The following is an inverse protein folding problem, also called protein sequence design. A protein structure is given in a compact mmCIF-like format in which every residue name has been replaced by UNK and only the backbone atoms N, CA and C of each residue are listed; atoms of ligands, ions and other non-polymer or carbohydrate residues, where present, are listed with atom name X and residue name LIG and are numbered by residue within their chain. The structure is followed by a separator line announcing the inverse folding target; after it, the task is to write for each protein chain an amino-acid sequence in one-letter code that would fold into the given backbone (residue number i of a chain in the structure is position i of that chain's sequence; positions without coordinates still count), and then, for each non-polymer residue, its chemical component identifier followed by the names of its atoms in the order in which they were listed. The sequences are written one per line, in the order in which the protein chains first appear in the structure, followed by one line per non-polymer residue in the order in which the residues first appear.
data_IF_704061876386
#
_entry.id   IF_704061876386
#
_cell.length_a   1.000
_cell.length_b   1.000
_cell.length_c   1.000
_cell.angle_alpha   90.00
_cell.angle_beta   90.00
_cell.angle_gamma   90.00
#
_symmetry.space_group_name_H-M   'P 1'
#
loop_
_entity.id
_entity.type
_entity.pdbx_description
1 polymer ?
#
# COMPACT_ATOMS: atom_id res chain seq x y z
N UNK A 1 -13.06 12.60 -2.68
CA UNK A 1 -13.47 11.30 -2.42
C UNK A 1 -12.00 10.46 -2.43
N UNK A 2 -12.02 9.38 -1.58
CA UNK A 2 -10.88 8.47 -1.68
C UNK A 2 -10.99 7.68 -2.89
N UNK A 3 -10.16 7.07 -3.92
CA UNK A 3 -10.46 6.09 -4.81
C UNK A 3 -10.58 5.21 -4.29
N UNK A 4 -9.37 5.14 -3.23
CA UNK A 4 -9.19 3.62 -2.78
C UNK A 4 -9.55 3.11 -0.96
N UNK A 5 -9.81 2.00 -0.86
CA UNK A 5 -10.67 1.80 0.60
C UNK A 5 -9.39 1.99 1.71
N UNK A 6 -9.50 2.88 2.86
CA UNK A 6 -8.55 3.15 3.91
C UNK A 6 -8.23 1.82 4.46
N UNK A 7 -6.97 1.98 5.18
CA UNK A 7 -5.92 0.87 5.75
C UNK A 7 -5.17 1.79 6.91
N UNK A 8 -4.80 1.43 7.99
CA UNK A 8 -3.97 1.84 8.79
C UNK A 8 -2.57 0.90 8.71
N UNK A 9 -1.78 1.85 8.17
CA UNK A 9 -0.43 1.41 8.16
C UNK A 9 0.76 1.55 9.10
N UNK A 10 0.29 1.91 10.77
CA UNK A 10 0.97 2.52 11.87
C UNK A 10 0.89 0.94 12.03
N UNK A 11 -0.24 -0.09 12.38
CA UNK A 11 -0.20 -1.57 12.20
C UNK A 11 0.63 -2.16 12.03
N UNK A 12 1.32 -2.18 10.90
CA UNK A 12 2.37 -3.16 9.97
C UNK A 12 3.66 -2.88 10.40
N UNK A 13 4.30 -3.73 10.55
CA UNK A 13 6.01 -4.15 11.04
C UNK A 13 6.27 -4.82 9.79
N UNK A 14 6.24 -5.72 9.28
CA UNK A 14 7.24 -5.80 7.63
C UNK A 14 6.17 -6.01 6.43
N UNK A 15 6.86 -5.82 5.16
CA UNK A 15 5.81 -6.17 4.15
C UNK A 15 6.88 -6.40 3.60
N UNK A 16 5.95 -7.38 2.14
CA UNK A 16 6.81 -8.29 1.42
C UNK A 16 6.11 -8.28 0.17
N UNK A 17 6.62 -9.48 -0.86
CA UNK A 17 5.20 -9.96 -1.94
C UNK A 17 5.96 -10.98 -2.68
N UNK A 18 5.33 -11.71 -3.52
CA UNK A 18 5.82 -12.34 -4.58
C UNK A 18 6.32 -13.54 -4.29
N UNK A 19 6.52 -14.16 -3.16
CA UNK A 19 7.00 -15.49 -2.17
C UNK A 19 6.74 -16.42 -3.12
N UNK A 20 5.86 -16.94 -3.85
CA UNK A 20 5.21 -17.46 -4.76
C UNK A 20 5.52 -19.00 -4.60
N UNK A 21 5.17 -19.46 -3.03
CA UNK A 21 5.10 -20.30 -2.96
C UNK A 21 4.31 -22.18 -3.44
N UNK A 22 5.03 -23.12 -3.61
CA UNK A 22 5.04 -23.98 -4.21
C UNK A 22 5.08 -23.97 -6.34
N UNK A 23 5.36 -22.38 -6.47
CA UNK A 23 5.93 -22.18 -8.05
C UNK A 23 7.02 -23.05 -8.52
N UNK A 24 7.19 -24.64 -9.08
CA UNK A 24 8.42 -24.91 -9.08
C UNK A 24 9.13 -24.00 -10.18
N UNK A 25 8.43 -23.53 -10.92
CA UNK A 25 9.12 -22.51 -12.31
C UNK A 25 9.76 -21.69 -11.81
N UNK A 26 9.23 -20.59 -10.57
CA UNK A 26 9.74 -19.63 -10.41
C UNK A 26 10.72 -19.07 -10.07
N UNK A 27 11.91 -20.43 -9.95
CA UNK A 27 13.68 -20.69 -9.82
C UNK A 27 14.04 -20.25 -11.08
N UNK A 28 13.36 -20.64 -12.06
CA UNK A 28 14.01 -20.65 -13.51
C UNK A 28 13.74 -19.39 -13.67
N UNK A 29 12.14 -18.46 -13.66
CA UNK A 29 11.94 -17.79 -14.07
C UNK A 29 12.47 -16.01 -13.59
N UNK A 30 13.00 -16.12 -12.08
CA UNK A 30 13.29 -15.18 -11.30
C UNK A 30 14.37 -15.31 -11.05
N UNK A 31 15.15 -16.49 -11.50
CA UNK A 31 16.91 -16.53 -11.01
C UNK A 31 17.05 -17.02 -9.32
N UNK A 32 15.76 -18.09 -8.73
CA UNK A 32 16.49 -18.25 -7.70
C UNK A 32 16.99 -19.42 -7.34
N UNK A 33 17.79 -19.11 -6.08
CA UNK A 33 19.29 -20.19 -6.14
C UNK A 33 18.83 -21.41 -5.46
N UNK A 34 17.58 -21.82 -5.46
CA UNK A 34 17.20 -22.85 -5.65
C UNK A 34 16.64 -24.23 -6.08
N UNK A 35 17.60 -25.58 -5.95
CA UNK A 35 17.43 -26.46 -6.84
C UNK A 35 16.00 -27.16 -7.09
N UNK A 36 15.30 -27.16 -5.71
CA UNK A 36 13.61 -27.69 -5.58
C UNK A 36 13.15 -26.88 -5.18
N UNK A 37 11.66 -27.14 -5.62
CA UNK A 37 10.28 -26.29 -4.93
C UNK A 37 10.30 -26.48 -3.31
N UNK A 38 10.48 -27.97 -3.10
CA UNK A 38 10.45 -27.44 -1.68
C UNK A 38 11.44 -26.92 -0.49
N UNK A 39 12.54 -27.50 -1.44
CA UNK A 39 14.03 -26.20 -0.71
C UNK A 39 13.83 -24.96 -0.51
N UNK A 40 13.16 -24.15 -1.70
CA UNK A 40 12.87 -23.16 -1.72
C UNK A 40 11.32 -22.54 -0.50
N UNK A 41 10.85 -23.50 -0.45
CA UNK A 41 9.24 -23.35 0.59
C UNK A 41 10.35 -23.24 1.54
N UNK A 42 10.80 -24.01 1.95
CA UNK A 42 11.75 -24.46 3.09
C UNK A 42 12.35 -23.31 4.02
N UNK A 43 13.41 -22.70 2.99
CA UNK A 43 14.02 -21.97 3.17
C UNK A 43 12.92 -20.00 3.06
N UNK A 44 12.34 -19.77 2.68
CA UNK A 44 11.09 -18.46 2.69
C UNK A 44 10.64 -18.73 4.14
N UNK A 45 10.00 -19.79 4.50
CA UNK A 45 9.94 -20.11 6.18
C UNK A 45 10.38 -19.80 6.96
N UNK A 46 11.49 -20.64 6.84
CA UNK A 46 12.44 -20.35 7.87
C UNK A 46 13.23 -18.89 7.84
N UNK A 47 13.59 -17.99 6.91
CA UNK A 47 13.48 -16.54 6.67
C UNK A 47 12.48 -15.67 7.00
N UNK A 48 11.51 -15.66 7.23
CA UNK A 48 10.28 -15.32 7.43
C UNK A 48 10.07 -15.21 8.91
N UNK A 49 9.99 -16.93 9.49
CA UNK A 49 10.22 -16.61 10.87
C UNK A 49 10.97 -16.15 11.60
N UNK A 50 12.34 -16.24 10.97
CA UNK A 50 13.62 -15.82 11.86
C UNK A 50 13.60 -13.92 11.80
N UNK A 51 12.49 -13.73 11.30
CA UNK A 51 12.56 -12.00 10.99
C UNK A 51 11.28 -11.71 11.34
N UNK A 52 10.33 -12.31 11.42
CA UNK A 52 8.82 -12.35 11.69
C UNK A 52 8.66 -12.71 13.06
N UNK A 53 8.55 -11.98 14.09
CA UNK A 53 7.80 -12.91 15.65
C UNK A 53 6.37 -12.70 15.16
N UNK A 54 5.90 -13.84 16.17
CA UNK A 54 4.25 -14.22 16.39
C UNK A 54 3.25 -13.41 16.42
N UNK A 55 3.94 -12.10 17.36
CA UNK A 55 3.13 -11.04 17.44
C UNK A 55 2.96 -9.67 16.67
N UNK A 56 3.85 -9.81 15.52
CA UNK A 56 4.21 -8.77 14.52
C UNK A 56 3.14 -8.87 13.38
N UNK A 57 2.93 -7.76 12.26
CA UNK A 57 2.21 -7.97 11.58
C UNK A 57 2.86 -7.67 10.19
N UNK A 58 2.47 -8.63 9.40
CA UNK A 58 3.13 -8.27 7.47
C UNK A 58 2.28 -8.50 7.04
N UNK A 59 2.02 -7.33 5.97
CA UNK A 59 1.30 -7.18 4.78
C UNK A 59 1.82 -7.93 3.68
N UNK A 60 1.70 -8.33 2.87
CA UNK A 60 1.67 -9.06 1.43
C UNK A 60 1.32 -8.56 0.12
N UNK A 61 2.05 -8.23 -0.90
CA UNK A 61 1.36 -7.37 -1.76
C UNK A 61 1.93 -8.48 -3.10
N UNK A 62 0.60 -9.56 -2.71
CA UNK A 62 0.14 -10.34 -3.50
C UNK A 62 1.39 -11.79 -3.81
N UNK A 63 0.45 -12.41 -5.07
CA UNK A 63 1.69 -13.47 -5.36
C UNK A 63 2.20 -14.42 -4.19
N UNK A 64 1.12 -15.12 -3.56
CA UNK A 64 2.00 -15.59 -2.39
C UNK A 64 1.76 -16.97 -2.45
N UNK A 65 1.21 -18.03 -3.23
CA UNK A 65 1.22 -19.52 -3.53
C UNK A 65 0.68 -19.95 -5.07
N UNK A 66 1.07 -20.74 -5.69
CA UNK A 66 0.91 -21.40 -6.74
C UNK A 66 0.79 -22.76 -6.81
N UNK A 67 0.00 -23.48 -7.77
CA UNK A 67 0.08 -25.14 -7.97
C UNK A 67 -1.53 -25.56 -7.52
N UNK A 68 -1.60 -26.37 -6.39
CA UNK A 68 -2.57 -26.99 -6.09
C UNK A 68 -3.22 -26.15 -4.58
N UNK A 69 -3.90 -25.17 -4.78
CA UNK A 69 -3.96 -23.86 -4.03
C UNK A 69 -4.23 -24.23 -2.50
N UNK A 70 -4.99 -25.63 -2.35
CA UNK A 70 -5.23 -25.62 -1.08
C UNK A 70 -4.43 -26.26 -0.73
N UNK A 71 -3.40 -27.16 -0.53
CA UNK A 71 -1.71 -27.52 -0.27
C UNK A 71 -0.95 -26.43 -0.32
N UNK A 72 -0.62 -25.58 -1.37
CA UNK A 72 0.00 -24.51 -1.73
C UNK A 72 0.05 -23.21 -0.59
N UNK A 73 -1.34 -23.01 0.03
CA UNK A 73 -1.67 -21.70 0.74
C UNK A 73 -1.76 -22.61 2.07
N UNK A 74 -1.87 -23.58 1.88
CA UNK A 74 -1.63 -24.50 3.49
C UNK A 74 -0.27 -24.24 4.13
N UNK A 75 0.60 -24.65 3.50
CA UNK A 75 2.23 -24.24 4.14
C UNK A 75 2.18 -23.02 4.45
N UNK A 76 1.53 -21.88 4.08
CA UNK A 76 1.77 -20.54 4.34
C UNK A 76 1.13 -20.59 5.88
N UNK A 77 0.40 -21.44 6.63
CA UNK A 77 -0.38 -21.63 7.68
C UNK A 77 0.82 -21.83 8.76
N UNK A 78 2.36 -21.92 8.71
CA UNK A 78 3.53 -22.12 9.19
C UNK A 78 4.44 -20.99 9.59
N UNK A 79 3.95 -19.83 8.96
CA UNK A 79 4.29 -18.35 8.61
C UNK A 79 3.84 -17.73 10.14
N UNK A 80 5.13 -16.72 10.74
CA UNK A 80 4.54 -16.19 12.16
C UNK A 80 4.04 -14.49 11.86
N UNK A 81 3.03 -14.55 12.37
CA UNK A 81 2.61 -13.09 12.68
C UNK A 81 1.17 -12.99 12.26
N UNK A 82 0.46 -11.83 11.95
CA UNK A 82 -0.99 -11.27 11.53
C UNK A 82 -0.48 -11.18 10.69
N UNK A 83 -1.27 -11.57 9.40
CA UNK A 83 -1.06 -11.41 8.12
C UNK A 83 -2.30 -10.95 7.11
N UNK A 84 -1.84 -10.32 6.41
CA UNK A 84 -2.80 -9.07 5.78
C UNK A 84 -2.34 -9.38 4.26
N UNK A 85 -3.52 -9.68 3.31
CA UNK A 85 -2.85 -9.97 1.53
C UNK A 85 -3.86 -8.61 0.69
N UNK A 86 -3.01 -7.97 0.12
CA UNK A 86 -3.41 -7.10 -1.37
C UNK A 86 -3.04 -8.40 -2.31
N UNK A 87 -4.14 -8.82 -2.68
CA UNK A 87 -3.93 -9.82 -3.72
C UNK A 87 -3.36 -9.90 -4.96
N UNK A 88 -2.54 -9.77 -5.69
CA UNK A 88 -1.91 -10.27 -6.73
C UNK A 88 -2.22 -10.72 -8.71
N UNK A 89 -2.04 -11.16 -9.36
CA UNK A 89 -2.56 -11.47 -10.24
C UNK A 89 -2.76 -13.25 -10.17
N UNK A 90 -1.57 -13.85 -9.54
CA UNK A 90 -1.67 -15.28 -9.24
C UNK A 90 -2.58 -15.83 -8.48
N UNK A 91 -2.59 -15.12 -7.50
CA UNK A 91 -3.71 -14.84 -6.07
C UNK A 91 -4.91 -15.74 -6.70
N UNK A 92 -5.82 -16.99 -6.36
CA UNK A 92 -6.97 -17.51 -6.61
C UNK A 92 -8.06 -16.21 -5.86
N UNK A 93 -7.78 -15.23 -5.54
CA UNK A 93 -8.35 -14.31 -4.28
C UNK A 93 -8.26 -13.26 -5.34
N UNK A 94 -7.46 -12.92 -6.52
CA UNK A 94 -7.40 -11.44 -7.10
C UNK A 94 -8.64 -11.43 -7.79
N UNK A 95 -9.69 -10.04 -7.91
CA UNK A 95 -10.18 -9.95 -9.19
C UNK A 95 -9.66 -9.62 -10.62
N UNK A 96 -8.15 -9.25 -10.65
CA UNK A 96 -7.74 -9.14 -11.93
C UNK A 96 -7.51 -10.47 -13.00
N UNK A 97 -7.50 -11.78 -12.58
CA UNK A 97 -7.86 -12.94 -13.10
C UNK A 97 -8.59 -13.96 -12.79
N UNK A 98 -10.02 -13.58 -11.31
CA UNK A 98 -10.83 -14.57 -11.14
C UNK A 98 -12.35 -14.02 -11.18
N UNK A 99 -13.05 -14.72 -11.54
CA UNK A 99 -14.40 -14.12 -11.36
C UNK A 99 -14.97 -14.04 -9.80
N UNK A 100 -15.75 -13.72 -9.55
CA UNK A 100 -16.52 -13.31 -8.12
C UNK A 100 -16.75 -14.55 -7.49
N UNK A 101 -17.38 -15.45 -7.76
CA UNK A 101 -17.39 -16.81 -7.40
C UNK A 101 -16.85 -17.85 -7.19
N UNK A 102 -15.22 -17.66 -7.94
CA UNK A 102 -14.00 -18.01 -7.71
C UNK A 102 -13.48 -17.39 -6.67
N UNK A 103 -13.09 -15.96 -6.68
CA UNK A 103 -13.15 -15.43 -5.38
C UNK A 103 -13.20 -15.80 -4.16
N UNK A 104 -14.59 -16.09 -4.32
CA UNK A 104 -15.55 -16.47 -3.11
C UNK A 104 -15.52 -17.87 -2.51
N UNK A 105 -15.18 -18.66 -3.37
CA UNK A 105 -14.24 -19.90 -2.94
C UNK A 105 -13.59 -20.52 -2.61
N UNK A 106 -12.36 -19.45 -2.93
CA UNK A 106 -10.96 -19.40 -2.33
C UNK A 106 -10.10 -18.34 -1.36
N UNK A 107 -11.31 -17.59 -1.08
CA UNK A 107 -10.89 -17.00 0.08
C UNK A 107 -11.00 -17.69 0.99
N UNK A 108 -11.87 -18.73 1.52
CA UNK A 108 -12.55 -19.11 2.42
C UNK A 108 -10.79 -20.46 3.22
N UNK A 109 -9.99 -20.84 1.89
CA UNK A 109 -8.97 -21.33 2.02
C UNK A 109 -7.48 -20.51 2.41
N UNK A 110 -7.36 -19.30 2.14
CA UNK A 110 -6.35 -18.34 2.39
C UNK A 110 -6.90 -17.68 4.15
N UNK A 111 -8.04 -18.05 3.96
CA UNK A 111 -8.61 -17.55 5.83
C UNK A 111 -8.14 -18.36 6.72
N UNK A 112 -8.57 -19.59 6.53
CA UNK A 112 -7.95 -20.67 6.95
C UNK A 112 -6.56 -20.65 7.18
N UNK A 113 -5.67 -20.76 6.30
CA UNK A 113 -4.45 -20.34 6.03
C UNK A 113 -3.50 -18.54 7.41
N UNK A 114 -4.78 -18.51 7.72
CA UNK A 114 -4.20 -16.85 8.54
C UNK A 114 -4.42 -15.66 7.88
N UNK A 115 -4.67 -15.84 6.37
CA UNK A 115 -4.85 -15.01 5.92
C UNK A 115 -5.71 -13.86 5.92
N UNK A 116 -5.77 -12.47 5.81
CA UNK A 116 -7.30 -11.38 6.07
C UNK A 116 -6.43 -10.92 4.71
N UNK A 117 -7.53 -11.25 3.93
CA UNK A 117 -7.69 -10.48 2.44
C UNK A 117 -8.07 -9.20 2.38
N UNK A 118 -7.56 -8.47 1.34
CA UNK A 118 -7.84 -6.84 1.46
C UNK A 118 -7.87 -6.43 -0.24
N UNK A 119 -8.78 -5.41 -0.05
CA UNK A 119 -8.52 -4.54 -2.01
C UNK A 119 -7.56 -5.15 -2.39
N UNK A 120 -7.59 -4.95 -3.82
CA UNK A 120 -6.13 -4.61 -4.74
C UNK A 120 -5.17 -3.38 -4.71
N UNK A 121 -5.82 -2.50 -4.07
CA UNK A 121 -5.28 -1.12 -4.12
C UNK A 121 -5.82 -0.97 -2.47
N UNK A 122 -5.16 -0.21 -1.66
CA UNK A 122 -5.34 0.15 -0.53
C UNK A 122 -4.62 1.85 -0.19
N UNK A 123 -4.90 2.29 0.43
CA UNK A 123 -4.79 3.70 0.67
C UNK A 123 -4.64 4.08 2.24
N UNK A 124 -3.95 4.54 2.76
CA UNK A 124 -3.76 4.96 4.27
C UNK A 124 -3.01 6.13 4.58
N UNK A 125 -2.32 6.16 5.81
CA UNK A 125 -1.45 6.59 6.66
C UNK A 125 -0.51 5.68 7.35
N UNK A 126 1.03 6.34 7.07
CA UNK A 126 1.88 5.96 8.24
C UNK A 126 2.66 7.30 8.96
N UNK A 127 2.55 6.96 9.64
CA UNK A 127 3.45 8.37 10.75
C UNK A 127 3.10 9.66 9.75
N UNK A 128 1.86 10.09 9.73
CA UNK A 128 1.09 10.91 8.65
C UNK A 128 1.02 11.34 7.54
N UNK A 129 2.47 10.12 6.63
CA UNK A 129 2.26 10.05 5.28
C UNK A 129 1.14 8.96 4.66
N UNK A 130 0.65 9.91 3.72
CA UNK A 130 0.28 9.08 2.31
C UNK A 130 0.75 8.20 2.02
N UNK A 131 0.25 6.66 2.20
CA UNK A 131 0.68 5.59 1.40
C UNK A 131 -0.20 4.76 0.20
N UNK A 132 0.06 4.67 -0.85
CA UNK A 132 -0.57 3.44 -1.22
C UNK A 132 0.10 2.08 -1.43
N UNK A 133 -0.77 0.94 -1.26
CA UNK A 133 -0.24 -0.70 -1.56
C UNK A 133 -1.16 -1.25 -2.84
N UNK A 134 -0.06 -1.69 -3.22
CA UNK A 134 -0.89 -2.48 -4.73
C UNK A 134 0.41 -3.90 -4.90
N UNK A 135 0.01 -4.78 -5.66
CA UNK A 135 0.82 -5.49 -5.74
C UNK A 135 1.46 -5.52 -7.20
N UNK A 136 0.61 -4.16 -8.28
CA UNK A 136 1.55 -3.87 -9.44
C UNK A 136 1.82 -1.97 -9.17
N UNK A 137 3.26 -2.05 -9.46
CA UNK A 137 3.65 -0.58 -9.61
C UNK A 137 3.12 0.29 -10.66
N UNK A 138 2.86 1.33 -10.20
CA UNK A 138 2.83 2.42 -11.23
C UNK A 138 2.94 2.45 -12.54
N UNK A 139 4.50 2.25 -12.60
CA UNK A 139 5.24 1.96 -14.09
C UNK A 139 5.84 0.56 -13.90
N UNK A 140 5.79 0.13 -15.11
CA UNK A 140 7.05 -1.09 -15.05
C UNK A 140 6.27 -2.56 -14.90
N UNK A 141 6.97 -3.46 -15.28
CA UNK A 141 6.78 -4.99 -15.31
C UNK A 141 7.40 -5.93 -15.23
N UNK A 142 7.63 -7.39 -15.40
CA UNK A 142 8.09 -7.94 -15.67
C UNK A 142 8.71 -8.33 -17.06
N UNK A 143 7.88 -7.97 -17.93
CA UNK A 143 7.86 -7.72 -19.66
C UNK A 143 7.99 -6.22 -20.10
N UNK A 144 8.52 -6.43 -21.35
CA UNK A 144 7.97 -5.15 -22.10
C UNK A 144 7.18 -4.19 -22.23
N UNK A 145 6.28 -4.90 -21.41
CA UNK A 145 4.80 -4.07 -21.50
C UNK A 145 4.33 -4.27 -20.64
N UNK A 146 3.00 -3.27 -19.84
CA UNK A 146 2.63 -2.97 -18.25
C UNK A 146 1.35 -4.12 -18.30
N UNK A 147 1.03 -5.34 -18.14
CA UNK A 147 0.10 -6.14 -17.70
C UNK A 147 -0.96 -5.36 -17.08
N UNK A 148 -1.84 -5.94 -16.88
CA UNK A 148 -3.01 -5.73 -15.95
C UNK A 148 -3.63 -4.01 -15.10
N UNK A 149 -3.42 -3.00 -16.91
CA UNK A 149 -3.26 -2.36 -16.26
C UNK A 149 -4.52 -1.22 -15.40
N UNK A 150 -5.51 -1.92 -15.73
CA UNK A 150 -6.86 -1.56 -15.17
C UNK A 150 -7.10 -1.94 -13.36
N UNK A 151 -6.20 -2.93 -12.79
CA UNK A 151 -5.57 -2.87 -12.15
C UNK A 151 -4.44 -2.41 -10.92
N UNK A 152 -4.10 -1.20 -11.79
CA UNK A 152 -3.04 -0.62 -11.29
C UNK A 152 -3.32 0.47 -10.55
N UNK A 153 -2.62 0.96 -9.15
CA UNK A 153 -2.96 2.50 -9.13
C UNK A 153 -2.68 3.96 -10.29
N UNK A 154 -3.82 4.14 -10.59
CA UNK A 154 -4.76 5.05 -11.40
C UNK A 154 -3.09 5.87 -12.20
N UNK A 155 -2.77 6.77 -11.18
CA UNK A 155 -1.52 7.95 -11.32
C UNK A 155 -0.48 7.96 -10.28
N UNK A 156 0.49 8.06 -11.05
CA UNK A 156 1.81 8.64 -10.00
C UNK A 156 1.19 10.23 -10.26
N UNK A 157 0.59 10.36 -8.52
CA UNK A 157 0.29 11.72 -8.22
C UNK A 157 1.50 12.30 -7.18
N UNK A 158 2.57 11.56 -6.63
CA UNK A 158 3.24 11.59 -5.75
C UNK A 158 3.49 10.74 -5.04
N UNK A 159 2.33 10.24 -4.75
CA UNK A 159 2.36 9.07 -3.42
C UNK A 159 2.85 8.49 -3.35
N UNK A 160 3.67 7.56 -2.35
CA UNK A 160 4.42 7.17 -2.21
C UNK A 160 3.77 5.53 -1.92
N UNK A 161 4.27 4.67 -3.38
CA UNK A 161 3.66 3.20 -3.27
C UNK A 161 4.59 2.14 -3.15
N UNK A 162 4.04 1.47 -2.19
CA UNK A 162 4.98 -0.45 -2.36
C UNK A 162 3.88 -1.25 -3.16
N UNK A 163 5.19 -2.06 -3.88
CA UNK A 163 4.75 -2.82 -4.70
C UNK A 163 5.54 -4.06 -4.61
N UNK A 164 5.01 -5.09 -5.26
CA UNK A 164 5.53 -6.64 -5.83
C UNK A 164 6.05 -6.51 -7.33
N UNK A 165 5.70 -7.67 -7.78
CA UNK A 165 4.69 -7.80 -9.68
C UNK A 165 6.36 -8.02 -10.71
N UNK A 166 7.47 -7.49 -10.18
CA UNK A 166 8.42 -6.75 -11.00
C UNK A 166 9.50 -7.88 -11.44
N UNK A 167 9.43 -8.87 -9.95
CA UNK A 167 10.70 -9.58 -9.60
C UNK A 167 11.71 -8.87 -10.08
N UNK A 168 12.08 -7.58 -10.08
CA UNK A 168 13.57 -6.90 -10.41
C UNK A 168 14.45 -6.82 -9.28
N UNK A 169 15.18 -7.28 -9.57
CA UNK A 169 16.71 -7.93 -8.13
C UNK A 169 16.90 -6.65 -7.46
N UNK A 170 16.78 -4.88 -8.38
CA UNK A 170 17.70 -3.61 -7.10
C UNK A 170 16.34 -3.43 -6.43
N UNK A 171 17.17 -3.69 -4.95
CA UNK A 171 16.18 -3.06 -4.09
C UNK A 171 15.61 -1.95 -3.83
N UNK A 172 14.77 -1.72 -3.69
CA UNK A 172 13.64 -0.58 -3.10
C UNK A 172 13.42 0.31 -4.14
N UNK A 173 13.40 1.92 -3.64
CA UNK A 173 13.03 2.93 -4.40
C UNK A 173 13.06 3.11 -5.54
N UNK A 174 12.57 3.45 -6.87
CA UNK A 174 12.23 4.02 -7.78
C UNK A 174 11.34 5.62 -7.99
N UNK A 175 11.31 5.95 -8.02
CA UNK A 175 10.34 7.64 -8.02
C UNK A 175 9.75 7.59 -7.14
N UNK A 176 8.23 7.80 -6.78
CA UNK A 176 7.35 7.34 -5.49
C UNK A 176 7.02 6.09 -5.60
N UNK A 177 7.70 4.63 -5.81
CA UNK A 177 7.31 3.73 -5.96
C UNK A 177 8.66 2.77 -4.84
N UNK A 178 7.93 1.81 -4.53
CA UNK A 178 9.34 1.21 -3.37
C UNK A 178 9.09 -0.51 -3.54
N UNK A 179 10.04 -0.98 -4.29
CA UNK A 179 9.50 -2.67 -4.31
C UNK A 179 9.93 -3.82 -3.16
N UNK A 180 8.65 -4.19 -2.82
CA UNK A 180 8.72 -5.04 -1.65
C UNK A 180 9.15 -6.72 -2.10
N UNK A 181 9.25 -6.96 -3.23
CA UNK A 181 9.17 -8.72 -3.66
C UNK A 181 10.32 -9.07 -3.31
N UNK A 182 10.15 -10.21 -2.87
CA UNK A 182 11.06 -11.40 -2.11
C UNK A 182 12.73 -11.13 -2.82
N UNK A 183 12.74 -11.32 -3.84
CA UNK A 183 13.83 -11.60 -4.83
C UNK A 183 14.77 -10.34 -5.02
N UNK A 184 14.21 -9.36 -4.66
CA UNK A 184 15.07 -7.70 -4.46
C UNK A 184 15.75 -8.58 -2.66
N UNK A 185 14.59 -8.14 -1.56
CA UNK A 185 15.02 -8.56 -0.63
C UNK A 185 15.55 -9.65 0.19
N UNK A 186 16.49 -10.11 -0.12
CA UNK A 186 17.05 -11.41 0.44
C UNK A 186 16.01 -12.73 0.80
N UNK A 187 15.29 -12.78 0.07
CA UNK A 187 13.87 -13.52 1.02
C UNK A 187 12.75 -13.37 1.94
N UNK A 188 13.51 -11.94 2.70
CA UNK A 188 12.98 -11.79 4.31
C UNK A 188 11.99 -10.74 3.78
N UNK A 189 10.75 -10.93 4.91
CA UNK A 189 10.08 -9.56 4.65
C UNK A 189 11.05 -8.02 5.17
N UNK A 190 10.67 -7.00 4.36
CA UNK A 190 10.81 -5.64 4.64
C UNK A 190 10.51 -5.14 5.53
N UNK A 191 11.50 -4.64 7.25
CA UNK A 191 10.93 -3.96 8.10
C UNK A 191 10.45 -2.70 7.59
N UNK A 192 9.10 -1.90 8.07
CA UNK A 192 8.59 -1.15 7.73
C UNK A 192 9.45 0.28 8.03
N UNK A 193 10.26 0.06 9.21
CA UNK A 193 11.37 1.51 9.07
C UNK A 193 12.51 1.87 8.19
N UNK A 194 12.65 0.46 7.27
CA UNK A 194 13.18 1.18 5.92
C UNK A 194 11.87 1.93 5.13
N UNK A 195 11.13 1.71 5.06
CA UNK A 195 10.43 2.37 4.13
C UNK A 195 9.77 3.66 4.56
N UNK A 196 9.66 3.77 6.01
CA UNK A 196 9.66 5.02 6.66
C UNK A 196 10.70 5.51 7.15
N UNK A 197 11.96 5.69 6.42
CA UNK A 197 13.26 5.95 5.71
C UNK A 197 13.71 6.63 4.72
N UNK A 198 12.88 5.91 3.44
CA UNK A 198 12.79 6.12 2.29
C UNK A 198 11.56 7.23 2.08
N UNK A 199 10.11 7.22 2.58
CA UNK A 199 9.59 7.88 2.68
C UNK A 199 9.75 9.74 2.90
N UNK A 200 10.60 9.40 4.56
CA UNK A 200 10.82 10.67 4.42
C UNK A 200 12.14 11.30 3.61
N UNK A 201 12.80 10.66 2.96
CA UNK A 201 13.94 11.07 1.91
C UNK A 201 12.87 11.54 0.50
N UNK A 202 11.83 11.28 0.50
CA UNK A 202 11.47 11.62 -0.46
C UNK A 202 10.78 13.16 -0.59
N UNK A 203 11.42 14.08 -2.15
CA UNK A 203 11.35 15.66 -2.23
C UNK A 203 10.28 16.34 -1.73
N UNK A 204 9.20 15.32 -2.61
CA UNK A 204 7.89 15.91 -2.16
C UNK A 204 6.51 14.90 -1.08
N UNK A 205 7.74 14.29 0.12
CA UNK A 205 6.97 14.00 0.87
C UNK A 205 6.16 14.94 1.69
N UNK A 206 5.33 15.26 1.85
CA UNK A 206 4.71 16.22 3.06
C UNK A 206 3.35 15.66 3.82
N UNK A 207 3.63 15.53 4.86
CA UNK A 207 2.75 15.28 6.09
C UNK A 207 1.38 15.14 5.33
N UNK A 208 0.65 13.98 5.59
CA UNK A 208 -1.46 14.78 4.91
C UNK A 208 -1.72 15.45 6.08
N UNK A 209 -1.59 15.77 7.04
CA UNK A 209 -2.04 16.71 7.81
C UNK A 209 -1.62 18.59 7.29
N UNK A 210 -0.32 18.64 7.10
CA UNK A 210 0.09 19.82 6.56
C UNK A 210 -0.40 19.89 4.83
N UNK A 211 -0.84 18.95 4.01
CA UNK A 211 -1.10 18.87 3.18
C UNK A 211 -2.64 19.53 2.92
N UNK A 212 -2.99 18.69 4.08
CA UNK A 212 -4.69 19.09 4.40
C UNK A 212 -4.99 20.57 4.97
N UNK A 213 -3.99 21.23 5.72
CA UNK A 213 -3.58 21.78 6.08
C UNK A 213 -3.75 23.17 4.98
N UNK A 214 -2.68 23.00 3.86
CA UNK A 214 -2.50 23.96 2.98
C UNK A 214 -3.84 24.02 1.54
N UNK A 215 -4.40 22.90 1.82
CA UNK A 215 -5.66 22.71 0.84
C UNK A 215 -6.90 23.61 1.78
N UNK A 216 -6.95 23.38 3.13
CA UNK A 216 -8.11 24.20 3.74
C UNK A 216 -7.38 25.57 3.81
N UNK A 217 -6.20 26.20 3.52
CA UNK A 217 -6.30 27.72 3.54
C UNK A 217 -6.39 28.29 2.01
N UNK A 218 -5.67 27.34 1.21
CA UNK A 218 -6.13 27.77 -0.46
C UNK A 218 -7.66 28.04 -0.64
N UNK A 219 -8.37 26.76 -0.15
CA UNK A 219 -10.04 26.78 -0.04
C UNK A 219 -10.31 28.07 0.46
N UNK A 220 -10.37 28.01 1.49
CA UNK A 220 -10.62 29.77 2.13
C UNK A 220 -10.40 30.67 1.28
N UNK A 221 -9.11 30.48 1.15
CA UNK A 221 -8.72 32.08 -0.08
C UNK A 221 -8.85 32.74 -1.01
N UNK A 222 -9.25 30.89 -2.09
CA UNK A 222 -10.02 30.96 -2.97
C UNK A 222 -12.19 31.47 -3.06
N UNK A 223 -12.08 30.73 -2.19
CA UNK A 223 -13.34 31.43 -1.96
C UNK A 223 -13.85 32.73 -1.23
N UNK A 224 -12.61 33.51 -0.92
CA UNK A 224 -12.74 34.84 -0.11
C UNK A 224 -12.75 35.65 -1.51
N UNK A 225 -11.87 35.22 -2.67
CA UNK A 225 -11.58 36.00 -3.84
C UNK A 225 -13.01 35.86 -4.80
N UNK A 226 -14.03 35.02 -4.50
CA UNK A 226 -14.94 34.84 -5.62
C UNK A 226 -16.22 36.14 -5.92
N UNK A 227 -16.28 36.37 -6.37
CA UNK A 227 -17.71 36.97 -6.89
C UNK A 227 -18.95 36.65 -7.36
N UNK A 228 -19.84 36.61 -6.00
CA UNK A 228 -21.28 35.73 -6.06
C UNK A 228 -22.12 37.20 -7.31
N UNK A 229 -22.59 36.17 -7.77
CA UNK A 229 -23.69 36.84 -8.94
C UNK A 229 -25.10 35.95 -8.39
N UNK A 230 -25.85 36.87 -7.27
CA UNK A 230 -27.22 37.67 -7.53
C UNK A 230 -28.40 36.23 -6.76
N UNK A 231 -29.14 36.54 -5.53
CA UNK A 231 -30.44 36.33 -4.93
C UNK A 231 -29.87 34.93 -3.80
N UNK A 232 -28.99 34.17 -4.61
CA UNK A 232 -29.29 32.69 -4.00
C UNK A 232 -28.01 32.66 -2.93
N UNK A 233 -26.99 34.28 -2.80
CA UNK A 233 -26.10 34.44 -2.15
C UNK A 233 -26.30 34.28 -0.70
N UNK A 234 -26.95 34.88 -0.25
CA UNK A 234 -27.93 35.20 1.62
C UNK A 234 -27.73 33.16 2.02
N UNK A 235 -28.08 32.58 1.86
CA UNK A 235 -27.78 30.99 2.25
C UNK A 235 -26.63 30.68 2.23
N UNK A 236 -26.42 30.48 0.87
CA UNK A 236 -25.16 30.08 0.83
C UNK A 236 -23.74 30.87 1.50
N UNK A 237 -23.62 32.27 1.77
CA UNK A 237 -23.11 33.11 2.56
C UNK A 237 -23.22 32.48 4.10
N UNK A 238 -24.08 32.38 4.72
CA UNK A 238 -24.37 32.42 5.94
C UNK A 238 -23.57 31.11 6.31
N UNK A 239 -23.91 29.83 5.41
CA UNK A 239 -23.27 28.06 5.65
C UNK A 239 -21.57 28.82 5.46
N UNK A 240 -21.21 29.10 4.32
CA UNK A 240 -19.91 29.57 4.33
C UNK A 240 -19.35 30.38 5.31
N UNK A 241 -19.85 31.27 5.92
CA UNK A 241 -19.18 31.97 6.96
C UNK A 241 -18.81 31.13 8.37
N UNK A 242 -20.17 30.18 8.47
CA UNK A 242 -19.67 29.05 9.54
C UNK A 242 -18.67 28.04 9.09
N UNK A 243 -18.45 27.60 8.10
CA UNK A 243 -17.75 26.82 7.59
C UNK A 243 -16.02 27.59 7.90
N UNK A 244 -16.14 28.50 7.29
CA UNK A 244 -14.98 29.49 7.58
C UNK A 244 -14.52 29.70 8.68
N UNK A 245 -15.17 29.84 9.27
CA UNK A 245 -15.52 30.41 11.00
C UNK A 245 -14.89 28.86 11.94
N UNK A 246 -15.29 28.09 11.28
CA UNK A 246 -14.73 26.32 11.86
C UNK A 246 -13.69 26.39 11.79
N UNK A 247 -13.49 26.12 10.38
CA UNK A 247 -12.51 26.02 9.87
C UNK A 247 -10.95 26.73 10.02
N UNK A 248 -11.13 28.10 10.81
CA UNK A 248 -10.24 28.85 11.08
C UNK A 248 -9.75 28.74 12.63
N UNK A 249 -10.83 28.54 13.31
CA UNK A 249 -10.91 28.32 14.65
C UNK A 249 -9.81 26.54 14.96
N UNK A 250 -10.06 25.65 14.23
CA UNK A 250 -9.72 24.64 13.88
C UNK A 250 -8.21 24.89 13.69
N UNK A 251 -7.64 25.25 12.73
CA UNK A 251 -6.10 26.04 12.06
C UNK A 251 -5.53 26.85 13.34
N UNK A 252 -6.35 27.80 13.68
CA UNK A 252 -5.94 28.35 14.94
C UNK A 252 -5.42 27.42 16.75
N UNK A 253 -6.38 26.64 16.71
CA UNK A 253 -6.14 25.76 17.53
C UNK A 253 -5.18 24.74 17.32
N UNK A 254 -4.65 24.38 16.30
CA UNK A 254 -3.92 23.69 15.50
C UNK A 254 -2.52 24.55 15.57
N UNK A 255 -2.56 25.57 15.38
CA UNK A 255 -1.30 26.41 15.29
C UNK A 255 -0.64 26.83 16.73
N UNK A 256 -1.70 26.68 17.81
CA UNK A 256 -1.34 26.92 18.96
C UNK A 256 -1.40 25.61 19.86
N UNK A 257 -1.27 24.34 19.23
CA UNK A 257 -0.83 23.47 19.79
C UNK A 257 1.13 23.34 19.40
N UNK A 258 1.37 23.77 18.24
CA UNK A 258 2.05 22.89 17.16
C UNK A 258 3.08 24.88 17.06
N UNK A 259 3.49 25.39 18.24
CA UNK A 259 4.00 26.43 17.47
C UNK A 259 5.60 26.64 16.94
N UNK A 260 6.09 25.57 16.34
CA UNK A 260 7.15 25.32 15.38
C UNK A 260 6.97 25.29 13.94
N UNK A 261 5.85 24.63 13.63
CA UNK A 261 5.23 24.51 12.42
C UNK A 261 5.88 26.10 11.71
N UNK A 262 6.25 25.93 10.28
CA UNK A 262 6.69 27.11 9.79
C UNK A 262 5.31 27.93 9.22
N UNK A 263 5.37 29.16 9.54
CA UNK A 263 4.47 30.11 9.02
C UNK A 263 3.80 29.99 7.72
N UNK A 264 2.77 29.38 7.40
CA UNK A 264 1.93 29.66 5.81
C UNK A 264 2.35 30.58 5.37
N UNK A 265 3.36 30.36 4.56
CA UNK A 265 3.47 31.32 3.30
C UNK A 265 2.34 31.63 2.28
N UNK A 266 1.38 32.69 2.43
CA UNK A 266 0.33 32.90 1.67
C UNK A 266 0.71 33.12 0.22
#
# INVERSE_FOLDING_TARGET
MNLYPRFDFDQVDFVTADTHFSHARISELADRPFATVDEMNAELIRRWNETVSPTEVVLHLGDVALGPIEESIGITAQLHGRRFLVPGNHDRVSPATQSKKAIERFAALYEAAGWTILPEVIEGTRRGYRILASHYPYKGDSQESDRHTTHRPRWDDGIPLLHGHTHARDHGPNGHQFHVGVDAHGYTPVPFTEIDAWIRGLPDAEPWLDIAIREARQTITDLDGSETSNSDALFYTMGYNELRVALEELLGAFDSAHPDSPPGTV
#
